data_IF_373911048164
#
_entry.id   IF_373911048164
#
_cell.length_a   1.000
_cell.length_b   1.000
_cell.length_c   1.000
_cell.angle_alpha   90.00
_cell.angle_beta   90.00
_cell.angle_gamma   90.00
#
_symmetry.space_group_name_H-M   'P 1'
#
loop_
_entity.id
_entity.type
_entity.pdbx_description
1 polymer ?
#
# COMPACT_ATOMS: atom_id res chain seq x y z
N UNK A 1 6.25 -18.46 -14.22
CA UNK A 1 6.02 -17.78 -12.76
C UNK A 1 4.58 -16.91 -12.80
N UNK A 2 3.63 -16.93 -11.64
CA UNK A 2 2.60 -16.22 -11.30
C UNK A 2 2.82 -15.02 -12.01
N UNK A 3 1.88 -14.35 -12.36
CA UNK A 3 1.59 -13.32 -13.34
C UNK A 3 0.86 -12.49 -12.33
N UNK A 4 1.29 -11.25 -11.77
CA UNK A 4 0.31 -10.30 -10.49
C UNK A 4 -1.04 -10.13 -11.13
N UNK A 5 -0.61 -9.65 -13.12
CA UNK A 5 -1.62 -9.23 -13.57
C UNK A 5 -2.83 -10.41 -13.71
N UNK A 6 -2.88 -11.57 -12.97
CA UNK A 6 -3.78 -12.69 -13.08
C UNK A 6 -4.64 -12.71 -11.63
N UNK A 7 -4.50 -11.61 -10.79
CA UNK A 7 -4.58 -12.48 -9.62
C UNK A 7 -5.67 -11.09 -9.54
N UNK A 8 -6.63 -11.47 -8.84
CA UNK A 8 -8.02 -10.52 -8.53
C UNK A 8 -7.70 -8.88 -7.77
N UNK A 9 -8.35 -8.08 -7.63
CA UNK A 9 -7.71 -6.71 -7.01
C UNK A 9 -7.72 -6.66 -5.88
N UNK A 10 -8.38 -7.72 -5.08
CA UNK A 10 -8.21 -7.60 -3.42
C UNK A 10 -7.36 -8.64 -3.30
N UNK A 11 -6.40 -9.31 -4.13
CA UNK A 11 -5.90 -10.45 -3.52
C UNK A 11 -4.13 -9.53 -4.14
N UNK A 12 -4.72 -8.80 -4.64
CA UNK A 12 -2.88 -7.73 -4.93
C UNK A 12 -3.12 -6.43 -4.34
N UNK A 13 -4.28 -5.74 -3.67
CA UNK A 13 -3.89 -5.13 -2.70
C UNK A 13 -3.08 -5.80 -0.93
N UNK A 14 -3.91 -6.87 -1.09
CA UNK A 14 -3.75 -8.00 0.13
C UNK A 14 -2.12 -7.59 0.33
N UNK A 15 -1.54 -8.20 -1.11
CA UNK A 15 0.14 -8.82 -0.92
C UNK A 15 0.29 -7.78 -1.36
N UNK A 16 0.34 -6.28 -1.79
CA UNK A 16 0.88 -4.96 -1.46
C UNK A 16 1.19 -4.52 0.00
N UNK A 17 -0.34 -4.54 0.57
CA UNK A 17 -0.57 -3.98 2.04
C UNK A 17 0.66 -5.27 3.18
N UNK A 18 0.91 -6.80 3.02
CA UNK A 18 1.85 -7.37 3.31
C UNK A 18 3.05 -7.35 2.93
N UNK A 19 3.18 -6.70 1.77
CA UNK A 19 4.67 -6.00 1.48
C UNK A 19 5.23 -4.90 2.05
N UNK A 20 4.59 -4.11 2.99
CA UNK A 20 4.81 -3.12 3.47
C UNK A 20 4.33 -2.56 4.66
N UNK A 21 3.44 -3.17 5.30
CA UNK A 21 2.85 -2.98 6.12
C UNK A 21 2.46 -4.87 7.31
N UNK A 22 2.89 -5.59 6.95
CA UNK A 22 3.08 -6.85 7.45
C UNK A 22 3.04 -6.60 9.17
N UNK A 23 4.31 -5.86 9.51
CA UNK A 23 4.90 -5.56 10.88
C UNK A 23 4.03 -4.66 11.55
N UNK A 24 3.02 -4.13 11.05
CA UNK A 24 2.80 -2.82 11.46
C UNK A 24 1.21 -3.48 12.19
N UNK A 25 0.94 -1.97 13.30
CA UNK A 25 -0.48 -2.33 13.19
C UNK A 25 -1.64 -2.55 12.66
N UNK A 26 -3.20 -2.95 12.71
CA UNK A 26 -3.88 -2.82 11.70
C UNK A 26 -4.45 -1.38 11.73
N UNK A 27 -4.09 -0.25 12.15
CA UNK A 27 -4.10 0.87 11.53
C UNK A 27 -2.81 1.21 10.56
N UNK A 28 -1.60 0.47 11.18
CA UNK A 28 -0.65 1.00 9.85
C UNK A 28 -0.65 -0.04 8.37
N UNK A 29 -1.74 -0.94 8.35
CA UNK A 29 -1.85 -1.87 7.51
C UNK A 29 -2.84 -1.16 6.86
N UNK A 30 -4.03 -0.59 7.22
CA UNK A 30 -5.05 0.36 6.94
C UNK A 30 -4.84 1.47 6.30
N UNK A 31 -3.75 2.29 6.61
CA UNK A 31 -3.04 3.48 6.59
C UNK A 31 -2.69 3.20 4.74
N UNK A 32 -1.95 1.99 4.59
CA UNK A 32 -1.03 1.87 3.24
C UNK A 32 -2.10 1.35 2.51
N UNK A 33 -3.29 1.04 2.87
CA UNK A 33 -4.67 0.75 2.15
C UNK A 33 -5.11 1.51 1.87
N UNK A 34 -5.57 3.02 2.24
CA UNK A 34 -5.81 3.83 2.29
C UNK A 34 -5.23 4.54 1.21
N UNK A 35 -3.58 4.89 1.42
CA UNK A 35 -3.28 5.52 0.08
C UNK A 35 -3.29 5.26 -1.22
N UNK A 36 -2.87 3.42 -1.55
CA UNK A 36 -3.92 3.21 -2.30
C UNK A 36 -5.11 3.70 -3.15
N UNK A 37 -5.77 3.39 -1.90
CA UNK A 37 -7.30 3.74 -2.52
C UNK A 37 -7.54 5.28 -3.22
N UNK A 38 -6.67 5.97 -2.17
CA UNK A 38 -6.65 7.63 -2.73
C UNK A 38 -6.04 7.62 -3.85
N UNK A 39 -5.44 7.36 -3.94
CA UNK A 39 -4.03 7.26 -5.16
C UNK A 39 -5.06 6.56 -6.25
N UNK A 40 -5.84 5.72 -6.43
CA UNK A 40 -6.66 5.08 -7.14
C UNK A 40 -8.05 6.20 -7.76
N UNK A 41 -8.68 7.34 -6.99
CA UNK A 41 -9.39 8.18 -6.22
C UNK A 41 -9.52 9.38 -7.00
N UNK A 42 -7.59 9.42 -7.20
CA UNK A 42 -7.08 10.88 -7.71
C UNK A 42 -6.99 10.55 -9.46
N UNK A 43 -6.53 9.32 -9.51
CA UNK A 43 -6.41 8.51 -11.25
C UNK A 43 -5.53 9.54 -11.78
N UNK A 44 -4.01 9.81 -11.19
CA UNK A 44 -3.16 10.53 -11.85
C UNK A 44 -1.99 9.27 -12.68
N UNK A 45 -2.04 9.35 -13.87
CA UNK A 45 -1.50 8.38 -14.51
C UNK A 45 -0.25 7.84 -14.42
N UNK A 46 0.76 8.83 -13.36
CA UNK A 46 1.77 8.70 -12.95
C UNK A 46 1.70 7.07 -11.50
N UNK A 47 0.65 7.65 -10.82
CA UNK A 47 0.05 7.05 -10.12
C UNK A 47 -0.80 5.78 -10.09
N UNK A 48 -1.10 5.43 -11.52
CA UNK A 48 -2.20 4.43 -11.53
C UNK A 48 -3.35 5.18 -11.84
N UNK A 49 -4.30 4.17 -12.15
CA UNK A 49 -5.82 4.59 -12.35
C UNK A 49 -7.03 3.62 -11.33
N UNK A 50 -6.47 2.32 -11.11
CA UNK A 50 -7.37 2.01 -10.56
C UNK A 50 -6.43 1.15 -9.11
N UNK A 51 -6.74 0.24 -8.12
CA UNK A 51 -6.56 0.00 -6.99
C UNK A 51 -5.27 -0.84 -7.56
N UNK A 52 -5.69 -2.68 -8.26
CA UNK A 52 -4.58 -2.85 -8.92
C UNK A 52 -3.27 -2.18 -9.63
N UNK A 53 -3.71 -1.49 -10.74
CA UNK A 53 -2.98 -0.49 -11.27
C UNK A 53 -1.74 0.06 -10.39
N UNK A 54 -2.29 1.09 -9.37
CA UNK A 54 -1.18 1.70 -8.12
C UNK A 54 -0.72 1.19 -7.79
N UNK A 55 -0.76 -0.73 -6.98
CA UNK A 55 0.16 -1.71 -6.84
C UNK A 55 0.90 -2.39 -7.81
N UNK A 56 0.50 -2.53 -8.90
CA UNK A 56 1.74 -3.02 -9.88
C UNK A 56 2.24 -1.86 -10.76
N UNK A 57 2.14 -0.93 -10.31
CA UNK A 57 2.84 0.22 -10.89
C UNK A 57 4.65 0.21 -11.13
N UNK A 58 5.31 -0.10 -12.15
CA UNK A 58 6.67 -0.04 -12.05
C UNK A 58 6.77 1.20 -10.89
N UNK A 59 7.61 0.84 -9.67
CA UNK A 59 8.24 1.66 -9.04
C UNK A 59 7.39 2.05 -7.98
N UNK A 60 6.21 2.00 -8.06
CA UNK A 60 5.05 2.63 -6.81
C UNK A 60 5.31 1.92 -5.35
N UNK A 61 5.69 0.44 -5.51
CA UNK A 61 5.59 -0.68 -4.22
C UNK A 61 6.68 -2.08 -5.17
N UNK A 62 8.25 -1.36 -4.32
CA UNK A 62 9.26 -1.97 -4.75
C UNK A 62 9.25 -3.43 -4.59
N UNK A 63 7.99 -3.99 -3.86
CA UNK A 63 7.84 -5.73 -3.19
C UNK A 63 7.41 -6.38 -4.85
N UNK A 64 7.04 -5.73 -5.78
CA UNK A 64 6.74 -6.00 -7.01
C UNK A 64 7.43 -5.83 -8.05
N UNK A 65 8.77 -5.59 -8.06
CA UNK A 65 9.79 -5.03 -8.90
C UNK A 65 10.06 -6.00 -9.24
N UNK A 66 10.53 -6.59 -10.36
CA UNK A 66 10.88 -7.94 -11.11
C UNK A 66 11.84 -8.59 -9.99
N UNK A 67 13.24 -7.73 -10.02
CA UNK A 67 14.36 -8.04 -9.09
C UNK A 67 14.19 -7.90 -7.72
N UNK A 68 12.72 -7.79 -7.36
CA UNK A 68 12.81 -7.52 -5.51
C UNK A 68 13.02 -9.59 -5.10
N UNK A 69 13.86 -9.76 -4.20
CA UNK A 69 13.59 -11.05 -3.56
C UNK A 69 12.17 -11.14 -3.41
N UNK A 70 11.47 -10.64 -2.23
CA UNK A 70 9.84 -10.19 -1.89
C UNK A 70 8.76 -10.93 -2.93
N UNK A 71 9.07 -10.41 -4.35
CA UNK A 71 8.30 -10.32 -4.79
C UNK A 71 7.74 -12.04 -5.49
N UNK A 72 8.78 -13.30 -5.36
CA UNK A 72 8.59 -14.41 -5.50
C UNK A 72 7.97 -14.78 -4.16
N UNK A 73 8.08 -14.62 -2.99
CA UNK A 73 7.23 -14.38 -1.74
C UNK A 73 6.00 -14.46 -2.13
N UNK A 74 5.90 -12.94 -2.11
CA UNK A 74 4.58 -12.00 -2.42
C UNK A 74 3.72 -13.45 -3.35
N UNK A 75 4.49 -13.82 -4.52
CA UNK A 75 3.17 -14.32 -5.61
C UNK A 75 3.18 -15.86 -4.88
N UNK A 76 3.76 -15.95 -4.07
CA UNK A 76 3.72 -17.57 -3.17
C UNK A 76 3.01 -17.72 -2.00
N UNK A 77 2.38 -16.67 -1.05
CA UNK A 77 2.12 -16.41 -0.40
C UNK A 77 0.82 -17.12 -0.06
N UNK A 78 0.74 -17.78 1.15
CA UNK A 78 -0.43 -18.78 1.54
C UNK A 78 -1.51 -17.84 2.26
N UNK A 79 -2.77 -17.95 0.94
CA UNK A 79 -3.73 -16.93 1.51
C UNK A 79 -4.53 -17.69 2.27
N UNK A 80 -4.10 -18.88 2.73
CA UNK A 80 -5.30 -19.27 4.15
C UNK A 80 -4.16 -19.78 5.46
N UNK A 81 -3.19 -18.15 5.41
CA UNK A 81 -2.24 -17.90 6.72
C UNK A 81 -3.23 -16.84 7.27
N UNK A 82 -2.88 -17.20 8.49
CA UNK A 82 -3.59 -16.02 9.91
C UNK A 82 -2.93 -14.50 9.73
N UNK A 83 -1.52 -14.39 8.99
CA UNK A 83 -1.55 -12.70 9.05
C UNK A 83 -2.17 -12.34 7.20
N UNK A 84 -2.56 -12.83 6.68
CA UNK A 84 -2.53 -12.60 5.26
C UNK A 84 -4.44 -12.68 5.39
N UNK A 85 -5.09 -13.29 5.96
CA UNK A 85 -6.38 -13.23 6.38
C UNK A 85 -6.68 -12.29 7.27
N UNK A 86 -6.09 -11.75 7.97
CA UNK A 86 -6.18 -10.56 8.76
C UNK A 86 -5.85 -9.47 7.98
N UNK A 87 -5.29 -9.32 7.38
CA UNK A 87 -4.85 -8.26 6.25
C UNK A 87 -5.94 -7.95 5.49
N UNK A 88 -6.10 -9.04 4.67
CA UNK A 88 -7.49 -8.82 3.67
C UNK A 88 -8.70 -8.26 4.40
N UNK A 89 -9.04 -8.55 5.68
CA UNK A 89 -9.84 -8.31 6.51
C UNK A 89 -9.88 -6.46 6.71
N UNK A 90 -8.64 -5.98 6.92
CA UNK A 90 -8.58 -4.94 7.25
C UNK A 90 -8.60 -4.26 5.32
N UNK A 91 -7.70 -4.75 4.33
CA UNK A 91 -8.17 -4.08 2.74
C UNK A 91 -9.81 -4.36 2.71
N UNK A 92 -10.78 -5.07 2.86
CA UNK A 92 -11.85 -5.37 2.53
C UNK A 92 -12.69 -3.94 3.34
N UNK A 93 -12.39 -3.66 4.79
CA UNK A 93 -12.65 -3.05 5.31
C UNK A 93 -12.73 -1.14 4.67
N UNK A 94 -11.17 -1.14 4.91
CA UNK A 94 -10.89 0.27 3.84
C UNK A 94 -11.86 0.23 2.29
N UNK A 95 -11.69 -1.04 1.78
CA UNK A 95 -12.54 -1.06 0.51
C UNK A 95 -13.92 -0.64 0.31
N UNK A 96 -14.78 -1.03 1.84
CA UNK A 96 -16.22 -0.88 1.90
C UNK A 96 -16.64 0.67 2.45
N UNK A 97 -15.04 1.32 2.78
CA UNK A 97 -15.42 2.34 3.81
C UNK A 97 -15.97 2.06 5.07
N UNK A 98 -16.33 1.44 5.28
CA UNK A 98 -16.41 0.68 7.04
C UNK A 98 -14.97 0.79 8.12
N UNK A 99 -13.95 1.28 7.32
CA UNK A 99 -12.82 1.37 8.20
C UNK A 99 -12.47 3.25 7.91
N UNK A 100 -12.40 4.11 8.44
CA UNK A 100 -12.13 5.36 8.28
C UNK A 100 -10.67 5.86 7.77
N UNK A 101 -10.52 6.94 6.73
CA UNK A 101 -9.23 7.60 6.29
C UNK A 101 -8.48 7.69 7.42
N UNK A 102 -7.18 6.94 8.16
CA UNK A 102 -6.65 7.80 9.30
C UNK A 102 -5.46 8.31 8.65
N UNK A 103 -5.41 8.35 7.28
CA UNK A 103 -3.99 9.21 7.14
C UNK A 103 -4.16 10.92 6.60
N UNK A 104 -5.48 10.85 6.45
CA UNK A 104 -6.13 12.64 6.21
C UNK A 104 -5.71 12.53 4.39
N UNK A 105 -6.40 11.72 3.57
CA UNK A 105 -6.04 11.64 2.03
C UNK A 105 -5.12 11.70 1.31
N UNK A 106 -4.04 11.10 2.36
CA UNK A 106 -2.62 10.86 1.69
C UNK A 106 -2.44 10.28 1.03
N UNK A 107 -1.22 10.64 0.09
CA UNK A 107 -1.17 9.44 -1.65
C UNK A 107 0.03 9.32 -1.21
N UNK A 108 1.41 9.98 -0.19
CA UNK A 108 2.19 9.29 -0.43
C UNK A 108 2.97 8.86 1.24
N UNK A 109 3.65 7.96 1.57
CA UNK A 109 4.52 7.79 2.83
C UNK A 109 5.90 7.48 2.45
N UNK A 110 6.65 7.45 3.98
CA UNK A 110 7.60 6.96 3.73
C UNK A 110 8.07 6.02 5.39
N UNK A 111 9.03 5.22 5.51
CA UNK A 111 9.50 4.75 6.85
C UNK A 111 10.19 5.99 8.08
N UNK A 112 9.97 5.72 8.75
CA UNK A 112 10.56 6.98 9.78
C UNK A 112 12.29 6.98 9.61
N UNK A 113 12.81 5.87 8.89
CA UNK A 113 14.24 5.41 9.00
C UNK A 113 14.74 6.01 8.12
N UNK A 114 14.18 7.19 6.95
CA UNK A 114 14.62 7.28 5.83
C UNK A 114 14.22 9.21 5.48
N UNK A 115 14.98 9.65 4.70
CA UNK A 115 14.48 11.03 4.09
C UNK A 115 14.27 11.54 3.24
N UNK A 116 13.43 10.91 1.91
CA UNK A 116 13.30 11.51 0.67
C UNK A 116 13.07 12.43 0.39
N UNK A 117 14.04 12.66 -1.02
CA UNK A 117 14.42 14.50 -1.14
C UNK A 117 12.61 15.02 -1.34
N UNK A 118 11.38 14.57 -1.88
CA UNK A 118 10.37 15.20 -2.09
C UNK A 118 10.02 15.38 -0.73
N UNK A 119 10.01 14.90 0.14
CA UNK A 119 9.76 15.81 2.12
C UNK A 119 9.91 17.05 2.25
N UNK A 120 11.21 17.37 1.05
CA UNK A 120 11.74 18.67 1.51
C UNK A 120 10.97 19.95 1.98
N UNK A 121 10.88 20.63 3.08
CA UNK A 121 9.74 21.52 3.24
C UNK A 121 8.47 21.12 3.22
N UNK A 122 8.11 20.01 3.46
CA UNK A 122 6.88 19.27 3.62
C UNK A 122 6.83 19.09 5.32
N UNK A 123 5.86 18.62 5.97
CA UNK A 123 5.50 17.97 7.16
C UNK A 123 4.55 16.66 6.68
N UNK A 124 4.45 15.73 7.81
CA UNK A 124 3.74 15.01 7.10
C UNK A 124 1.79 15.28 7.83
N UNK A 125 1.33 14.92 7.49
CA UNK A 125 -0.12 15.04 7.69
C UNK A 125 -0.15 13.98 9.46
N UNK A 126 0.35 12.86 9.31
CA UNK A 126 -0.08 12.36 10.29
C UNK A 126 1.25 11.22 10.70
N UNK A 127 1.59 10.39 11.40
CA UNK A 127 2.28 9.37 11.75
C UNK A 127 1.84 8.05 12.22
N UNK A 128 1.69 6.83 11.81
CA UNK A 128 1.26 5.78 12.20
C UNK A 128 1.95 4.66 12.05
N UNK A 129 2.64 4.28 13.55
CA UNK A 129 3.64 2.71 13.33
C UNK A 129 5.06 3.64 13.10
N UNK A 130 5.42 3.16 12.05
CA UNK A 130 6.86 3.47 11.65
C UNK A 130 6.55 4.44 10.16
N UNK A 131 5.62 4.46 10.15
CA UNK A 131 5.12 5.72 8.60
C UNK A 131 4.74 7.03 8.82
N UNK A 132 5.26 7.94 8.32
CA UNK A 132 5.08 8.73 7.82
C UNK A 132 4.12 9.06 6.81
N UNK A 133 2.92 9.88 7.01
CA UNK A 133 2.12 9.89 5.75
C UNK A 133 1.56 11.64 5.30
N UNK A 134 1.92 11.87 3.66
CA UNK A 134 1.84 13.31 3.26
C UNK A 134 0.66 13.27 2.30
N UNK A 135 -0.28 14.76 2.25
CA UNK A 135 -1.15 14.64 1.20
C UNK A 135 -0.66 16.06 0.37
N UNK A 136 0.51 16.82 0.27
CA UNK A 136 0.59 17.60 -0.19
C UNK A 136 2.25 17.92 -1.09
N UNK A 137 2.67 15.96 -1.93
CA UNK A 137 3.27 15.75 -2.28
C UNK A 137 2.18 15.74 -4.45
N UNK A 138 3.31 15.87 -4.88
CA UNK A 138 2.42 16.23 -6.32
C UNK A 138 3.73 15.83 -7.37
#
# INVERSE_FOLDING_TARGET
>A
MLDPQTLDEIDVLTRTVYGEARGETIDGQAAVAWVIQNRAAKGRTYMGKTIKDVCLKPNQFSCWNSNNVNRKLLLNLNTKSEIYENIRRVVEQVLNGTRADNTNGSTHYHTSHVQPNWTKGKSPTVTIGNHLFYNNID
#
